data_IF_130302000853
#
_entry.id   IF_130302000853
#
_cell.length_a   1.000
_cell.length_b   1.000
_cell.length_c   1.000
_cell.angle_alpha   90.00
_cell.angle_beta   90.00
_cell.angle_gamma   90.00
#
_symmetry.space_group_name_H-M   'P 1'
#
loop_
_entity.id
_entity.type
_entity.pdbx_description
1 polymer ?
#
# COMPACT_ATOMS: atom_id res chain seq x y z
N UNK A 1 -10.20 -2.98 -16.77
CA UNK A 1 -10.01 -2.42 -15.48
C UNK A 1 -10.98 -2.55 -14.61
N UNK A 2 -11.50 -3.13 -13.84
CA UNK A 2 -12.77 -3.43 -13.21
C UNK A 2 -13.13 -2.19 -12.20
N UNK A 3 -12.48 -1.63 -11.98
CA UNK A 3 -12.33 0.39 -10.94
C UNK A 3 -11.81 1.13 -11.85
N UNK A 4 -12.34 2.36 -11.61
CA UNK A 4 -12.56 3.50 -12.16
C UNK A 4 -12.59 4.76 -11.15
N UNK A 5 -11.58 5.12 -10.63
CA UNK A 5 -11.77 6.86 -9.94
C UNK A 5 -12.46 7.39 -10.65
N UNK A 6 -14.24 8.11 -9.66
CA UNK A 6 -14.39 8.87 -10.38
C UNK A 6 -14.20 10.42 -10.06
N UNK A 7 -14.17 10.47 -8.80
CA UNK A 7 -13.52 11.48 -8.32
C UNK A 7 -12.91 11.77 -6.77
N UNK A 8 -12.36 12.25 -6.38
CA UNK A 8 -11.69 12.83 -4.92
C UNK A 8 -12.63 14.17 -4.27
N UNK A 9 -13.39 14.39 -3.64
CA UNK A 9 -13.75 15.23 -2.73
C UNK A 9 -13.70 15.64 -1.29
N UNK A 10 -12.61 16.26 -0.91
CA UNK A 10 -12.78 16.55 0.38
C UNK A 10 -12.26 15.26 1.21
N UNK A 11 -12.71 14.22 1.83
CA UNK A 11 -12.30 13.30 2.76
C UNK A 11 -13.02 12.02 1.82
N UNK A 12 -13.45 12.18 0.38
CA UNK A 12 -14.44 11.10 0.21
C UNK A 12 -14.04 10.93 -1.05
N UNK A 13 -13.80 9.21 -1.58
CA UNK A 13 -13.21 9.04 -2.81
C UNK A 13 -14.46 8.31 -3.23
N UNK A 14 -14.49 8.50 -4.61
CA UNK A 14 -15.61 8.25 -5.28
C UNK A 14 -15.24 7.26 -6.04
N UNK A 15 -15.77 5.73 -6.44
CA UNK A 15 -15.47 4.85 -7.23
C UNK A 15 -16.44 3.93 -8.01
N UNK A 16 -16.32 3.83 -9.40
CA UNK A 16 -17.13 3.50 -9.93
C UNK A 16 -16.21 1.58 -10.21
N UNK A 17 -17.10 0.69 -10.17
CA UNK A 17 -16.92 -0.72 -10.74
C UNK A 17 -17.77 -1.25 -11.44
N UNK A 18 -16.84 -2.40 -12.57
CA UNK A 18 -17.82 -2.44 -13.52
C UNK A 18 -17.51 -4.26 -13.41
N UNK A 19 -18.52 -5.01 -13.22
CA UNK A 19 -18.20 -6.40 -13.02
C UNK A 19 -18.85 -7.40 -13.24
N UNK A 20 -18.26 -7.86 -14.39
CA UNK A 20 -18.43 -8.89 -15.50
C UNK A 20 -18.99 -10.11 -14.61
N UNK A 21 -20.02 -11.10 -14.60
CA UNK A 21 -20.40 -12.07 -14.38
C UNK A 21 -20.75 -12.67 -15.15
N UNK A 22 -20.59 -13.95 -14.63
CA UNK A 22 -20.60 -15.67 -15.54
C UNK A 22 -21.65 -16.55 -14.81
N UNK A 23 -21.79 -17.57 -15.60
CA UNK A 23 -22.62 -18.38 -15.42
C UNK A 23 -21.94 -19.29 -13.90
N UNK A 24 -20.82 -19.48 -13.81
CA UNK A 24 -20.14 -19.75 -12.61
C UNK A 24 -20.06 -19.22 -11.65
N UNK A 25 -20.94 -19.93 -10.42
CA UNK A 25 -20.41 -18.70 -9.23
C UNK A 25 -19.44 -18.70 -8.53
N UNK A 26 -18.63 -19.97 -8.44
CA UNK A 26 -17.04 -19.37 -8.26
C UNK A 26 -16.27 -18.62 -8.93
N UNK A 27 -16.50 -18.25 -10.46
CA UNK A 27 -15.53 -17.53 -11.72
C UNK A 27 -16.28 -16.12 -11.09
N UNK A 28 -17.54 -16.10 -10.77
CA UNK A 28 -18.03 -14.95 -10.28
C UNK A 28 -18.07 -14.53 -8.89
N UNK A 29 -17.60 -14.56 -8.23
CA UNK A 29 -16.70 -14.96 -6.96
C UNK A 29 -15.70 -14.18 -6.91
N UNK A 30 -14.68 -14.74 -8.06
CA UNK A 30 -13.14 -14.84 -8.19
C UNK A 30 -13.30 -13.26 -8.57
N UNK A 31 -14.10 -12.90 -10.07
CA UNK A 31 -14.09 -11.86 -10.27
C UNK A 31 -14.59 -10.51 -9.58
N UNK A 32 -15.59 -10.96 -8.57
CA UNK A 32 -15.93 -9.92 -7.49
C UNK A 32 -14.63 -9.82 -6.47
N UNK A 33 -13.96 -10.63 -6.32
CA UNK A 33 -13.08 -9.96 -5.41
C UNK A 33 -11.69 -9.27 -5.95
N UNK A 34 -11.57 -9.77 -7.06
CA UNK A 34 -10.52 -9.22 -8.08
C UNK A 34 -10.74 -7.69 -8.22
N UNK A 35 -12.09 -7.27 -8.18
CA UNK A 35 -12.59 -5.95 -8.73
C UNK A 35 -12.47 -4.96 -7.24
N UNK A 36 -12.97 -5.87 -6.69
CA UNK A 36 -12.93 -5.51 -5.13
C UNK A 36 -11.63 -4.43 -4.67
N UNK A 37 -10.71 -5.61 -4.77
CA UNK A 37 -9.13 -5.29 -4.31
C UNK A 37 -8.96 -4.80 -5.44
N UNK A 38 -9.47 -4.60 -6.71
CA UNK A 38 -8.53 -2.89 -7.85
C UNK A 38 -8.87 -1.79 -7.17
N UNK A 39 -10.54 -2.04 -6.20
CA UNK A 39 -10.66 -0.83 -5.94
C UNK A 39 -10.39 -0.32 -4.52
N UNK A 40 -9.72 -0.93 -3.70
CA UNK A 40 -9.53 -0.91 -2.64
C UNK A 40 -7.71 -0.17 -2.90
N UNK A 41 -7.28 -0.68 -3.49
CA UNK A 41 -5.75 -0.58 -4.26
C UNK A 41 -5.58 1.45 -4.59
N UNK A 42 -6.72 1.38 -5.65
CA UNK A 42 -7.05 3.09 -5.91
C UNK A 42 -7.64 3.69 -4.97
N UNK A 43 -8.66 3.33 -3.89
CA UNK A 43 -8.63 4.17 -2.87
C UNK A 43 -7.60 4.71 -1.84
N UNK A 44 -6.62 3.38 -1.44
CA UNK A 44 -5.96 3.25 -1.11
C UNK A 44 -3.90 4.46 -1.33
N UNK A 45 -4.24 4.29 -2.55
CA UNK A 45 -3.27 5.34 -3.33
C UNK A 45 -3.72 6.72 -3.09
N UNK A 46 -5.02 6.78 -2.65
CA UNK A 46 -5.28 8.33 -2.53
C UNK A 46 -5.03 8.51 -1.32
N UNK A 47 -5.26 7.39 -0.38
CA UNK A 47 -5.13 7.72 1.19
C UNK A 47 -3.62 7.95 1.18
N UNK A 48 -2.74 7.57 0.76
CA UNK A 48 -1.28 7.40 1.14
C UNK A 48 -0.66 8.70 0.39
N UNK A 49 -1.60 9.17 -0.72
CA UNK A 49 -1.00 10.66 -0.84
C UNK A 49 -1.46 11.87 0.32
N UNK A 50 -2.20 11.68 1.00
CA UNK A 50 -2.59 12.53 1.72
C UNK A 50 -1.59 12.77 3.17
N UNK A 51 -0.50 11.83 3.15
CA UNK A 51 0.34 11.98 3.71
C UNK A 51 1.79 12.39 3.20
N UNK A 52 1.94 12.59 2.21
CA UNK A 52 3.06 13.44 1.52
C UNK A 52 3.07 14.95 2.26
N UNK A 53 3.95 15.39 1.17
CA UNK A 53 4.05 16.85 1.73
C UNK A 53 4.15 17.26 0.40
N UNK A 54 4.24 18.89 0.39
CA UNK A 54 4.09 19.86 -1.23
C UNK A 54 5.48 19.67 -1.77
N UNK A 55 6.51 19.15 -1.08
CA UNK A 55 7.69 19.24 -1.67
C UNK A 55 8.55 20.74 -1.25
N UNK A 56 8.02 21.38 -0.39
CA UNK A 56 8.66 22.52 0.07
C UNK A 56 9.58 21.78 1.46
N UNK A 57 10.45 22.71 1.67
CA UNK A 57 11.98 22.49 2.82
C UNK A 57 11.02 21.96 4.40
N UNK A 58 11.52 21.08 4.81
CA UNK A 58 11.05 21.07 6.37
C UNK A 58 12.40 21.46 7.38
N UNK A 59 11.67 21.40 8.76
CA UNK A 59 12.91 21.33 10.14
C UNK A 59 12.26 20.32 10.54
N UNK A 60 13.34 19.44 11.14
CA UNK A 60 13.64 18.45 11.94
C UNK A 60 14.75 18.59 12.70
N UNK A 61 14.49 18.58 14.17
CA UNK A 61 15.53 18.56 15.39
C UNK A 61 16.33 20.00 14.84
N UNK A 62 15.85 21.22 14.10
CA UNK A 62 17.00 22.27 14.04
C UNK A 62 17.35 22.11 12.80
N UNK A 63 17.42 21.10 12.19
CA UNK A 63 17.97 20.76 10.35
C UNK A 63 17.40 21.17 9.68
N UNK A 64 17.77 21.35 8.69
CA UNK A 64 16.95 21.62 7.38
C UNK A 64 17.14 20.65 6.31
N UNK A 65 15.80 19.93 6.04
CA UNK A 65 15.77 18.78 4.99
C UNK A 65 15.26 19.24 3.45
N UNK A 66 15.69 19.21 2.69
CA UNK A 66 15.36 19.73 1.67
C UNK A 66 14.64 18.56 0.59
N UNK A 67 13.46 18.52 -0.35
CA UNK A 67 13.55 17.63 -1.08
C UNK A 67 14.45 17.40 -2.88
N UNK A 68 14.94 16.10 -2.84
CA UNK A 68 15.07 15.51 -3.89
C UNK A 68 14.52 15.14 -4.94
N UNK A 69 13.09 15.56 -4.69
CA UNK A 69 12.01 15.42 -5.53
C UNK A 69 10.66 14.23 -5.45
N UNK A 70 9.93 14.20 -6.80
CA UNK A 70 9.15 12.76 -6.24
C UNK A 70 9.90 11.72 -6.97
N UNK A 71 9.65 10.74 -6.11
CA UNK A 71 10.44 9.04 -6.18
C UNK A 71 9.03 8.20 -6.11
N UNK A 72 8.88 7.13 -7.05
CA UNK A 72 7.95 6.18 -7.39
C UNK A 72 8.26 5.26 -5.97
N UNK A 73 7.25 4.52 -5.37
CA UNK A 73 7.54 3.35 -4.78
C UNK A 73 6.22 2.18 -4.72
N UNK A 74 6.21 1.15 -4.42
CA UNK A 74 5.44 0.33 -4.50
C UNK A 74 5.27 -0.08 -2.96
N UNK A 75 4.10 -0.14 -2.21
CA UNK A 75 3.54 -0.60 -0.97
C UNK A 75 2.66 -1.37 -1.25
N UNK A 76 2.72 -1.99 -0.09
CA UNK A 76 2.01 -3.74 -0.16
C UNK A 76 0.95 -3.31 0.32
N UNK A 77 -0.19 -3.59 0.11
CA UNK A 77 -1.78 -3.35 1.11
C UNK A 77 -2.54 -4.45 1.21
N UNK A 78 -3.25 -4.36 1.93
CA UNK A 78 -4.25 -5.63 1.83
C UNK A 78 -5.04 -6.13 0.44
N UNK A 79 -5.32 -5.04 -0.56
CA UNK A 79 -5.79 -5.02 -1.27
C UNK A 79 -4.77 -5.53 -2.72
N UNK A 80 -3.56 -4.86 -2.62
CA UNK A 80 -3.07 -5.54 -3.64
C UNK A 80 -1.32 -4.69 -3.77
N UNK A 81 -0.63 -4.38 -4.45
CA UNK A 81 0.30 -4.05 -4.74
C UNK A 81 0.34 -2.19 -5.03
N UNK A 82 0.11 -1.34 -4.21
CA UNK A 82 0.57 0.26 -5.12
C UNK A 82 1.26 0.81 -5.22
N UNK A 83 1.75 1.97 -6.72
CA UNK A 83 2.89 2.51 -6.76
C UNK A 83 1.91 4.16 -6.33
N UNK A 84 3.43 4.50 -5.32
CA UNK A 84 2.61 6.41 -5.26
C UNK A 84 4.00 6.95 -5.50
N UNK A 85 3.97 8.04 -5.64
CA UNK A 85 4.76 9.01 -6.31
C UNK A 85 4.88 9.90 -5.04
N UNK A 86 5.74 10.47 -4.03
CA UNK A 86 6.28 10.80 -2.86
C UNK A 86 7.35 11.36 -2.98
N UNK A 87 7.24 12.52 -1.95
CA UNK A 87 8.52 13.40 -1.64
C UNK A 87 9.76 12.54 -0.79
N UNK A 88 11.07 12.72 -1.41
CA UNK A 88 12.06 11.92 -0.43
C UNK A 88 13.45 13.38 0.12
N UNK A 89 13.08 13.24 0.98
CA UNK A 89 14.07 14.44 1.62
C UNK A 89 15.68 13.88 2.04
N UNK A 90 16.28 15.19 2.05
CA UNK A 90 17.83 15.05 2.67
C UNK A 90 18.75 15.73 2.79
N UNK A 91 19.51 15.93 3.58
CA UNK A 91 20.11 17.11 4.35
C UNK A 91 21.18 17.79 3.21
N UNK A 92 21.20 18.68 3.57
CA UNK A 92 22.71 19.49 2.28
C UNK A 92 24.14 18.34 2.72
N UNK A 93 24.49 17.63 4.03
CA UNK A 93 25.44 16.77 4.54
C UNK A 93 24.95 15.43 3.41
N UNK A 94 24.00 15.04 3.10
CA UNK A 94 23.60 13.89 2.29
C UNK A 94 22.87 13.24 3.53
N UNK A 95 23.58 11.90 3.22
CA UNK A 95 23.58 10.44 4.15
C UNK A 95 22.48 10.07 3.81
N UNK A 96 21.65 9.58 4.31
CA UNK A 96 20.20 8.72 4.46
C UNK A 96 19.04 9.35 4.50
N UNK A 97 18.36 9.13 3.41
CA UNK A 97 16.99 10.12 3.07
C UNK A 97 16.27 9.76 3.92
N UNK A 98 15.18 10.27 4.02
CA UNK A 98 14.19 10.19 4.86
C UNK A 98 12.37 10.99 4.06
N UNK A 99 11.35 10.18 3.87
CA UNK A 99 9.88 10.31 3.35
C UNK A 99 9.25 10.44 4.52
N UNK A 100 8.16 11.86 4.68
CA UNK A 100 7.62 11.97 5.54
C UNK A 100 6.14 11.14 5.14
N UNK A 101 5.80 10.43 4.18
CA UNK A 101 5.17 9.99 4.04
C UNK A 101 5.10 8.71 4.89
N UNK A 102 6.26 7.86 4.44
CA UNK A 102 6.12 6.33 5.33
C UNK A 102 6.23 6.84 6.51
N UNK A 103 6.61 7.83 7.28
CA UNK A 103 7.00 7.71 8.48
C UNK A 103 5.23 8.43 9.08
N UNK A 104 4.38 9.29 8.45
CA UNK A 104 3.57 9.53 8.80
C UNK A 104 1.95 8.32 8.85
N UNK A 105 2.16 7.93 7.49
CA UNK A 105 1.05 6.93 6.87
C UNK A 105 1.99 5.76 7.93
N UNK A 106 3.02 5.47 8.42
CA UNK A 106 3.07 4.31 9.72
C UNK A 106 3.57 3.42 8.56
N UNK A 107 4.08 3.83 7.67
CA UNK A 107 4.96 2.21 7.15
C UNK A 107 5.66 1.56 7.34
N UNK A 108 5.25 -0.24 7.57
CA UNK A 108 6.29 -0.87 7.98
C UNK A 108 7.29 -1.86 6.89
N UNK A 109 8.62 -1.48 6.34
CA UNK A 109 9.58 -2.01 5.46
C UNK A 109 8.64 -0.87 4.41
N UNK A 110 8.05 -1.85 3.60
CA UNK A 110 7.19 -1.07 2.16
C UNK A 110 5.36 -1.50 2.48
N UNK A 111 5.27 -1.77 3.47
CA UNK A 111 3.93 -2.18 4.20
C UNK A 111 3.12 -1.18 4.73
N UNK A 112 1.52 -0.85 4.38
CA UNK A 112 0.79 -0.27 4.74
C UNK A 112 0.51 -0.97 6.15
N UNK A 113 0.34 -0.04 7.38
CA UNK A 113 -0.39 -0.72 8.72
C UNK A 113 -1.37 -1.83 8.62
N UNK A 114 -2.45 -1.90 7.98
CA UNK A 114 -3.32 -2.72 8.23
C UNK A 114 -2.93 -4.15 7.73
N UNK A 115 -2.05 -3.91 6.56
CA UNK A 115 -1.28 -5.45 5.67
C UNK A 115 -0.17 -5.98 6.83
N UNK A 116 0.54 -5.11 7.15
CA UNK A 116 1.78 -5.40 8.44
C UNK A 116 0.77 -6.18 9.39
N UNK A 117 -0.33 -5.59 9.92
CA UNK A 117 -1.41 -6.24 11.02
C UNK A 117 -1.67 -7.43 10.48
N UNK A 118 -2.25 -7.60 9.52
CA UNK A 118 -3.15 -9.44 8.88
C UNK A 118 -1.74 -9.91 9.09
N UNK A 119 -0.49 -9.62 8.01
CA UNK A 119 0.71 -10.76 8.19
C UNK A 119 1.02 -11.41 9.54
N UNK A 120 0.90 -10.27 10.75
CA UNK A 120 1.64 -10.28 11.94
C UNK A 120 0.27 -11.29 12.27
N UNK A 121 -1.00 -11.31 12.09
CA UNK A 121 -1.72 -12.37 12.89
C UNK A 121 -1.43 -13.34 12.40
N UNK A 122 -1.75 -13.07 10.89
CA UNK A 122 -1.20 -14.73 10.30
C UNK A 122 -0.44 -15.72 11.10
N UNK A 123 1.04 -14.47 11.42
CA UNK A 123 2.39 -15.56 11.60
C UNK A 123 2.15 -16.21 12.82
N UNK A 124 1.32 -15.69 13.67
CA UNK A 124 0.99 -16.14 15.16
C UNK A 124 -0.17 -17.39 14.95
N UNK A 125 -0.42 -17.90 13.26
CA UNK A 125 -1.26 -19.44 13.77
C UNK A 125 -0.30 -20.09 12.65
N UNK A 126 0.37 -20.09 11.85
CA UNK A 126 1.49 -20.97 10.80
C UNK A 126 2.85 -20.10 10.22
N UNK A 127 3.45 -21.16 9.67
CA UNK A 127 5.06 -20.18 9.31
C UNK A 127 4.69 -19.77 7.90
N UNK A 128 5.69 -19.18 7.59
CA UNK A 128 5.70 -18.12 6.25
C UNK A 128 4.89 -18.98 5.13
N UNK A 129 5.15 -20.74 4.55
CA UNK A 129 4.94 -21.11 3.44
C UNK A 129 3.08 -20.93 3.35
N UNK A 130 2.85 -21.02 4.92
CA UNK A 130 0.93 -21.35 5.01
C UNK A 130 0.39 -20.03 5.40
N UNK A 131 0.99 -18.70 5.37
CA UNK A 131 0.74 -17.48 5.45
C UNK A 131 0.89 -16.65 3.51
N UNK A 132 1.78 -17.66 3.15
CA UNK A 132 2.00 -17.25 1.63
C UNK A 132 0.65 -17.64 1.01
N UNK A 133 0.11 -19.05 1.58
CA UNK A 133 -1.00 -19.84 0.96
C UNK A 133 -2.37 -18.82 1.18
N UNK A 134 -2.26 -19.00 2.19
CA UNK A 134 -3.22 -18.23 2.89
C UNK A 134 -3.53 -16.86 2.07
N UNK A 135 -2.72 -16.13 1.96
CA UNK A 135 -3.00 -14.46 1.58
C UNK A 135 -3.26 -14.47 0.15
N UNK A 136 -3.00 -15.79 -0.62
CA UNK A 136 -3.10 -15.68 -2.38
C UNK A 136 -4.58 -16.52 -2.17
N UNK A 137 -4.88 -17.85 -1.30
CA UNK A 137 -6.25 -18.22 -1.43
C UNK A 137 -7.19 -17.39 -1.32
N UNK A 138 -6.92 -16.95 0.04
CA UNK A 138 -8.08 -16.40 0.66
C UNK A 138 -8.04 -14.48 0.68
N UNK A 139 -7.42 -13.82 -0.20
CA UNK A 139 -7.45 -12.60 -0.13
C UNK A 139 -6.89 -12.08 -1.82
N UNK A 140 -6.40 -12.74 -2.47
CA UNK A 140 -5.78 -13.08 -3.96
C UNK A 140 -4.70 -12.00 -3.93
N UNK A 141 -4.23 -12.23 -2.55
CA UNK A 141 -2.51 -11.72 -2.68
C UNK A 141 -1.30 -12.42 -2.70
N UNK A 142 -0.74 -12.19 -3.81
CA UNK A 142 0.22 -12.96 -4.06
C UNK A 142 1.70 -12.14 -3.68
N UNK A 143 2.56 -12.49 -2.52
CA UNK A 143 3.45 -11.22 -1.90
C UNK A 143 4.24 -12.87 -1.69
N UNK A 144 5.76 -12.27 -2.09
CA UNK A 144 6.70 -12.95 -2.20
C UNK A 144 7.17 -13.50 -0.47
N UNK A 145 7.69 -15.02 -0.24
CA UNK A 145 7.73 -15.59 1.44
C UNK A 145 8.16 -14.41 1.98
N UNK A 146 9.85 -14.01 1.26
CA UNK A 146 11.08 -13.77 1.35
C UNK A 146 10.45 -12.44 1.94
N UNK A 147 9.61 -11.73 1.27
CA UNK A 147 8.68 -10.37 1.86
C UNK A 147 8.28 -10.19 3.58
N UNK A 148 7.38 -11.58 3.17
CA UNK A 148 6.64 -11.87 4.28
C UNK A 148 7.26 -11.85 5.60
N UNK A 149 8.62 -12.95 5.37
CA UNK A 149 9.44 -13.24 6.31
C UNK A 149 9.84 -11.78 6.71
N UNK A 150 10.83 -11.05 6.26
CA UNK A 150 11.55 -9.29 6.57
C UNK A 150 10.01 -8.65 7.35
N UNK A 151 9.26 -8.99 6.68
CA UNK A 151 8.10 -8.14 7.50
C UNK A 151 7.41 -8.64 8.79
N UNK A 152 7.37 -9.59 8.77
CA UNK A 152 7.57 -10.37 10.57
C UNK A 152 8.59 -10.28 11.24
N UNK A 153 9.89 -9.71 11.25
CA UNK A 153 10.91 -9.47 11.63
C UNK A 153 10.68 -8.01 12.37
N UNK A 154 10.11 -7.16 11.74
CA UNK A 154 9.54 -5.80 12.24
C UNK A 154 8.72 -5.89 13.16
#
# INVERSE_FOLDING_TARGET
MSAKLIAVEGDTVRIELNIKLSRSMLESEETILNALNEAGCRVTGEALKRFDTDGSAILIGGTKWTSKGEEPKYYQTPYGEVEVLRHVYQTSAGGKTFCPLERDARIVVSSTPRFAKVVAHKFACGGSTQVESDLAENHGRHVARSYLQNLRKR
#
